data_IF_184686646397
#
_entry.id   IF_184686646397
#
_cell.length_a   1.000
_cell.length_b   1.000
_cell.length_c   1.000
_cell.angle_alpha   90.00
_cell.angle_beta   90.00
_cell.angle_gamma   90.00
#
_symmetry.space_group_name_H-M   'P 1'
#
loop_
_entity.id
_entity.type
_entity.pdbx_description
1 polymer ?
#
# COMPACT_ATOMS: atom_id res chain seq x y z
N UNK A 1 2.71 24.54 6.35
CA UNK A 1 3.82 23.81 7.33
C UNK A 1 2.95 22.48 7.62
N UNK A 2 3.64 21.23 7.17
CA UNK A 2 3.26 20.02 7.43
C UNK A 2 3.22 19.47 8.71
N UNK A 3 2.56 19.08 10.02
CA UNK A 3 2.80 19.08 11.23
C UNK A 3 4.03 18.37 11.54
N UNK A 4 4.59 18.16 12.09
CA UNK A 4 5.74 17.41 12.32
C UNK A 4 5.57 16.85 13.41
N UNK A 5 5.17 15.01 13.47
CA UNK A 5 5.08 14.35 13.94
C UNK A 5 5.86 13.61 15.09
N UNK A 6 5.91 14.43 16.75
CA UNK A 6 6.65 14.52 17.69
C UNK A 6 6.95 12.69 17.51
N UNK A 7 8.20 12.06 17.95
CA UNK A 7 8.92 10.94 18.28
C UNK A 7 7.73 10.43 19.28
N UNK A 8 7.58 10.81 20.27
CA UNK A 8 7.02 10.33 21.33
C UNK A 8 5.71 10.10 21.78
N UNK A 9 5.06 10.31 20.59
CA UNK A 9 3.22 10.29 20.34
C UNK A 9 2.75 9.78 18.79
N UNK A 10 3.69 8.98 18.71
CA UNK A 10 3.29 7.76 17.55
C UNK A 10 2.31 6.93 18.19
N UNK A 11 0.95 7.51 17.70
CA UNK A 11 -0.29 6.44 17.67
C UNK A 11 -0.17 5.66 16.79
N UNK A 12 0.03 4.27 17.00
CA UNK A 12 -0.71 3.33 15.68
C UNK A 12 -1.32 2.02 16.17
N UNK A 13 -0.75 0.73 15.21
CA UNK A 13 -1.86 -0.27 16.18
C UNK A 13 -1.07 -0.77 17.03
N UNK A 14 -1.61 -1.28 18.36
CA UNK A 14 -1.05 -2.24 18.94
C UNK A 14 -0.88 -3.47 18.37
N UNK A 15 0.53 -4.48 19.03
CA UNK A 15 0.82 -5.59 18.04
C UNK A 15 -0.09 -6.49 18.56
N UNK A 16 -1.12 -6.12 19.54
CA UNK A 16 -2.24 -7.33 19.56
C UNK A 16 -3.58 -7.15 18.77
N UNK A 17 -3.38 -5.71 18.08
CA UNK A 17 -4.15 -5.50 16.87
C UNK A 17 -4.03 -6.27 15.59
N UNK A 18 -2.84 -6.66 15.53
CA UNK A 18 -2.22 -7.21 14.30
C UNK A 18 -1.69 -8.33 14.48
N UNK A 19 -1.83 -9.12 15.18
CA UNK A 19 -1.71 -10.52 14.88
C UNK A 19 -0.49 -11.07 16.35
N UNK A 20 -0.17 -10.74 16.70
CA UNK A 20 1.30 -10.72 18.29
C UNK A 20 0.24 -12.15 18.89
N UNK A 21 -0.31 -12.16 19.46
CA UNK A 21 -1.65 -12.74 20.25
C UNK A 21 -2.69 -14.45 19.31
N UNK A 22 -1.94 -14.37 18.08
CA UNK A 22 -2.95 -15.48 17.32
C UNK A 22 -3.93 -14.84 16.55
N UNK A 23 -4.17 -13.66 16.41
CA UNK A 23 -5.21 -12.92 15.60
C UNK A 23 -4.64 -13.05 14.02
N UNK A 24 -5.42 -12.92 13.02
CA UNK A 24 -5.23 -13.25 11.80
C UNK A 24 -5.12 -11.68 11.14
N UNK A 25 -5.25 -10.77 11.97
CA UNK A 25 -5.65 -9.18 11.78
C UNK A 25 -4.69 -8.84 11.22
N UNK A 26 -4.53 -7.91 10.13
CA UNK A 26 -3.15 -7.51 9.68
C UNK A 26 -3.95 -6.29 8.88
N UNK A 27 -2.82 -5.14 9.10
CA UNK A 27 -3.51 -3.79 7.76
C UNK A 27 -2.67 -3.95 6.60
N UNK A 28 -3.91 -3.98 5.61
CA UNK A 28 -2.68 -4.22 4.39
C UNK A 28 -2.98 -3.05 3.49
N UNK A 29 -1.88 -2.51 3.05
CA UNK A 29 -2.02 -1.27 2.25
C UNK A 29 -1.81 -1.88 1.25
N UNK A 30 -2.05 -1.55 0.06
CA UNK A 30 -2.31 -2.01 -1.37
C UNK A 30 -2.46 -0.70 -2.48
N UNK A 31 -1.61 -1.12 -3.56
CA UNK A 31 -1.65 -0.37 -4.65
C UNK A 31 -1.85 -0.83 -6.13
N UNK A 32 -2.77 -0.21 -7.12
CA UNK A 32 -3.27 -1.07 -7.48
C UNK A 32 -3.01 0.54 -9.42
N UNK A 33 -1.89 -0.15 -10.47
CA UNK A 33 -2.05 0.43 -10.94
C UNK A 33 -2.10 0.39 -12.73
N UNK A 34 -2.54 1.45 -13.78
CA UNK A 34 -3.37 0.57 -15.16
C UNK A 34 -2.67 1.22 -15.95
N UNK A 35 -1.29 0.91 -16.16
CA UNK A 35 -0.16 0.96 -17.82
C UNK A 35 -0.77 -0.01 -18.46
N UNK A 36 -1.64 -0.51 -18.51
CA UNK A 36 -2.04 -1.65 -19.53
C UNK A 36 -3.58 -1.03 -19.69
N UNK A 37 -3.86 0.60 -19.18
CA UNK A 37 -5.27 0.77 -19.26
C UNK A 37 -6.05 0.20 -18.99
N UNK A 38 -7.67 -0.03 -19.63
CA UNK A 38 -8.59 -0.80 -19.30
C UNK A 38 -8.54 -1.84 -18.33
N UNK A 39 -7.06 -2.81 -19.07
CA UNK A 39 -7.18 -4.09 -18.51
C UNK A 39 -5.98 -3.81 -17.47
N UNK A 40 -6.14 -2.73 -16.07
CA UNK A 40 -5.18 -3.03 -15.35
C UNK A 40 -3.76 -2.73 -15.68
N UNK A 41 -3.18 -3.22 -14.81
CA UNK A 41 -1.56 -2.95 -14.34
C UNK A 41 -1.15 -3.79 -13.20
N UNK A 42 0.38 -3.97 -13.14
CA UNK A 42 0.86 -4.25 -12.01
C UNK A 42 0.03 -3.87 -10.23
N UNK A 43 0.24 -4.11 -9.30
CA UNK A 43 -0.10 -4.31 -8.27
C UNK A 43 1.07 -4.62 -7.08
N UNK A 44 0.72 -3.88 -6.00
CA UNK A 44 2.07 -4.03 -4.85
C UNK A 44 0.96 -3.70 -3.81
N UNK A 45 1.33 -4.65 -2.47
CA UNK A 45 0.62 -4.51 -1.39
C UNK A 45 1.87 -4.60 -0.28
N UNK A 46 1.32 -3.88 0.90
CA UNK A 46 2.00 -4.45 2.44
C UNK A 46 1.38 -4.82 2.92
N UNK A 47 1.33 -6.18 3.59
CA UNK A 47 0.76 -6.71 4.71
C UNK A 47 1.63 -6.06 5.67
N UNK A 48 1.23 -5.32 6.71
CA UNK A 48 1.56 -5.25 7.97
C UNK A 48 1.00 -5.77 8.96
N UNK A 49 1.72 -6.66 9.55
CA UNK A 49 1.43 -7.51 11.14
C UNK A 49 2.24 -7.41 11.93
N UNK A 50 2.00 -7.85 13.15
CA UNK A 50 2.64 -8.25 14.39
C UNK A 50 2.89 -9.64 14.74
N UNK A 51 4.27 -10.08 14.89
CA UNK A 51 4.64 -11.54 15.91
C UNK A 51 4.56 -11.57 16.96
N UNK A 52 4.70 -12.84 17.76
CA UNK A 52 4.67 -13.15 18.91
C UNK A 52 5.94 -12.27 19.80
N UNK A 53 6.80 -11.75 19.33
CA UNK A 53 7.75 -11.21 19.66
C UNK A 53 7.36 -9.18 20.46
N UNK A 54 6.18 -9.41 19.63
CA UNK A 54 5.72 -7.89 19.54
C UNK A 54 6.18 -7.00 18.73
N UNK A 55 7.19 -7.21 17.89
CA UNK A 55 7.42 -6.84 17.00
C UNK A 55 6.63 -6.61 15.58
N UNK A 56 6.21 -5.40 15.26
CA UNK A 56 5.84 -5.29 13.68
C UNK A 56 6.85 -5.46 12.75
N UNK A 57 5.74 -6.27 11.42
CA UNK A 57 6.34 -6.96 10.40
C UNK A 57 5.51 -6.38 9.41
N UNK A 58 6.61 -6.10 7.89
CA UNK A 58 5.76 -5.65 6.44
C UNK A 58 6.23 -7.08 5.79
N UNK A 59 5.42 -7.75 4.69
CA UNK A 59 5.40 -8.15 3.96
C UNK A 59 5.02 -7.99 2.53
N UNK A 60 5.54 -7.29 1.69
CA UNK A 60 5.85 -6.42 0.70
C UNK A 60 5.88 -7.61 -0.47
N UNK A 61 4.76 -6.68 -1.09
CA UNK A 61 4.41 -8.14 -2.70
C UNK A 61 4.43 -6.83 -3.74
N UNK A 62 5.10 -6.97 -4.95
CA UNK A 62 4.88 -6.61 -6.23
C UNK A 62 4.90 -7.49 -7.44
N UNK A 63 3.96 -7.21 -8.39
CA UNK A 63 3.27 -7.95 -9.12
C UNK A 63 3.93 -7.22 -10.67
N UNK A 64 4.48 -7.38 -11.90
CA UNK A 64 4.86 -7.27 -12.71
C UNK A 64 3.86 -7.80 -14.19
N UNK A 65 3.38 -6.69 -15.06
CA UNK A 65 2.59 -7.11 -16.04
C UNK A 65 3.62 -7.18 -17.65
N UNK A 66 3.08 -7.54 -18.42
CA UNK A 66 3.26 -7.47 -20.06
C UNK A 66 2.66 -6.88 -21.02
N UNK A 67 2.45 -5.49 -20.64
CA UNK A 67 1.14 -5.56 -21.54
C UNK A 67 1.31 -5.50 -23.00
N UNK A 68 2.26 -6.31 -23.89
CA UNK A 68 2.14 -6.73 -25.07
C UNK A 68 1.29 -7.74 -25.19
N UNK A 69 1.53 -8.64 -24.20
CA UNK A 69 0.87 -10.13 -24.30
C UNK A 69 -0.55 -9.86 -23.62
N UNK A 70 -1.32 -8.87 -23.56
CA UNK A 70 -3.06 -8.64 -23.01
C UNK A 70 -3.61 -9.76 -23.72
N UNK A 71 -3.61 -10.07 -25.01
CA UNK A 71 -4.21 -11.03 -25.83
C UNK A 71 -4.15 -12.53 -25.10
N UNK A 72 -2.90 -12.82 -24.21
CA UNK A 72 -2.89 -14.05 -24.22
C UNK A 72 -2.91 -14.29 -22.63
N UNK A 73 -2.10 -13.33 -21.74
CA UNK A 73 -2.55 -13.55 -20.94
C UNK A 73 -3.70 -12.69 -19.72
N UNK A 74 -4.51 -12.00 -20.45
CA UNK A 74 -5.59 -11.42 -19.37
C UNK A 74 -6.81 -12.04 -19.00
N UNK A 75 -6.91 -12.06 -17.89
CA UNK A 75 -8.16 -13.39 -17.42
C UNK A 75 -7.37 -14.18 -16.52
N UNK A 76 -5.81 -14.82 -17.24
CA UNK A 76 -5.09 -15.75 -16.61
C UNK A 76 -4.29 -15.32 -15.31
N UNK A 77 -3.88 -16.36 -14.28
CA UNK A 77 -3.14 -15.64 -13.82
C UNK A 77 -1.80 -15.45 -13.66
N UNK A 78 -1.34 -15.92 -14.95
CA UNK A 78 0.03 -15.07 -16.08
C UNK A 78 0.02 -13.68 -16.33
N UNK A 79 -1.03 -12.76 -16.07
CA UNK A 79 -1.20 -11.39 -16.49
C UNK A 79 -0.16 -10.27 -15.29
N UNK A 80 -0.81 -11.04 -13.71
CA UNK A 80 0.02 -10.46 -12.61
C UNK A 80 1.26 -11.50 -12.34
N UNK A 81 2.38 -11.28 -12.43
CA UNK A 81 3.57 -12.33 -11.89
C UNK A 81 4.02 -11.65 -10.94
N UNK A 82 4.63 -12.96 -9.81
CA UNK A 82 5.26 -12.32 -9.14
C UNK A 82 6.70 -11.33 -9.20
N UNK A 83 6.83 -10.53 -9.06
CA UNK A 83 8.44 -9.65 -9.14
C UNK A 83 8.97 -9.66 -7.75
N UNK A 84 8.49 -8.95 -7.23
CA UNK A 84 9.39 -8.85 -5.38
C UNK A 84 8.84 -9.15 -4.87
N UNK A 85 9.05 -9.76 -3.46
CA UNK A 85 8.31 -10.40 -2.32
C UNK A 85 9.60 -10.22 -1.28
N UNK A 86 9.54 -9.72 -0.60
CA UNK A 86 10.28 -9.47 0.67
C UNK A 86 9.37 -9.38 2.39
N UNK A 87 10.32 -9.85 2.78
CA UNK A 87 9.69 -9.46 4.70
C UNK A 87 10.56 -8.55 5.38
N UNK A 88 10.18 -7.48 6.25
CA UNK A 88 11.24 -6.38 6.59
C UNK A 88 10.27 -6.38 7.83
N UNK A 89 11.14 -6.29 8.61
CA UNK A 89 10.47 -6.00 10.34
C UNK A 89 11.00 -3.94 10.28
N UNK A 90 9.99 -3.93 11.08
CA UNK A 90 9.27 -2.06 10.63
C UNK A 90 10.51 -1.67 11.34
N UNK A 91 11.24 -0.43 11.50
CA UNK A 91 11.79 0.36 12.46
C UNK A 91 10.86 1.14 12.69
N UNK A 92 11.32 2.35 13.77
CA UNK A 92 9.85 3.49 14.14
C UNK A 92 10.07 3.88 13.37
N UNK A 93 10.96 4.53 12.35
CA UNK A 93 10.84 5.38 10.53
C UNK A 93 9.68 4.86 9.37
N UNK A 94 9.65 3.33 9.93
CA UNK A 94 8.85 2.65 8.84
C UNK A 94 7.64 2.91 9.56
N UNK A 95 7.20 3.13 10.64
CA UNK A 95 5.96 3.24 11.64
C UNK A 95 5.61 4.65 11.41
N UNK A 96 6.34 5.69 11.36
CA UNK A 96 6.45 7.10 10.92
C UNK A 96 5.80 7.56 9.21
N UNK A 97 6.42 6.54 8.53
CA UNK A 97 5.91 6.60 7.27
C UNK A 97 4.67 6.25 7.21
N UNK A 98 4.07 4.95 7.30
CA UNK A 98 2.94 4.53 7.36
C UNK A 98 1.80 5.14 7.89
N UNK A 99 2.06 5.86 8.78
CA UNK A 99 1.32 7.07 9.55
C UNK A 99 1.04 7.87 8.86
N UNK A 100 1.98 8.32 8.29
CA UNK A 100 2.33 9.70 7.24
C UNK A 100 1.73 9.10 5.80
N UNK A 101 1.59 8.12 5.51
CA UNK A 101 0.92 7.65 4.30
C UNK A 101 -0.27 7.56 4.48
N UNK A 102 -1.11 7.01 5.43
CA UNK A 102 -1.98 7.08 6.11
C UNK A 102 -3.36 8.26 6.15
N UNK A 103 -2.39 9.37 7.13
CA UNK A 103 -2.87 10.54 7.00
C UNK A 103 -3.37 11.08 5.72
N UNK A 104 -2.31 11.11 4.96
CA UNK A 104 -2.48 11.77 3.18
C UNK A 104 -3.15 10.58 2.36
N UNK A 105 -3.37 9.71 2.88
CA UNK A 105 -4.37 8.95 1.97
C UNK A 105 -5.85 9.29 2.48
N UNK A 106 -6.26 9.35 3.96
CA UNK A 106 -7.95 9.99 4.39
C UNK A 106 -7.92 11.28 3.57
N UNK A 107 -6.47 12.30 3.75
CA UNK A 107 -6.95 13.73 3.21
C UNK A 107 -7.66 13.68 1.76
N UNK A 108 -6.94 12.82 1.10
CA UNK A 108 -7.01 12.53 -0.28
C UNK A 108 -8.37 11.86 -0.59
N UNK A 109 -8.91 10.94 0.41
CA UNK A 109 -10.22 10.31 0.07
C UNK A 109 -11.49 11.72 0.61
N UNK A 110 -11.10 12.23 0.92
CA UNK A 110 -11.82 13.10 2.04
C UNK A 110 -11.79 14.08 0.66
N UNK A 111 -11.23 14.20 -0.39
CA UNK A 111 -11.18 15.35 -1.41
C UNK A 111 -11.28 15.03 -3.13
N UNK A 112 -11.58 12.99 -2.71
CA UNK A 112 -11.87 12.63 -3.85
C UNK A 112 -13.34 13.04 -4.76
N UNK A 113 -13.11 13.40 -5.83
CA UNK A 113 -14.21 14.19 -6.48
C UNK A 113 -14.37 13.45 -7.92
N UNK A 114 -13.69 12.28 -8.56
CA UNK A 114 -14.07 12.12 -9.95
C UNK A 114 -14.93 10.60 -9.98
N UNK A 115 -15.53 9.94 -10.66
CA UNK A 115 -16.12 8.73 -11.27
C UNK A 115 -15.36 9.31 -12.65
N UNK A 116 -14.25 8.17 -12.79
CA UNK A 116 -13.22 7.79 -13.85
C UNK A 116 -13.08 6.30 -14.19
N UNK A 117 -13.36 6.09 -15.19
CA UNK A 117 -12.85 4.50 -15.69
C UNK A 117 -11.31 3.97 -15.51
N UNK A 118 -10.66 5.08 -16.08
CA UNK A 118 -9.37 4.79 -15.83
C UNK A 118 -8.39 5.68 -14.95
N UNK A 119 -7.52 4.98 -14.13
CA UNK A 119 -6.75 5.60 -13.55
C UNK A 119 -6.17 4.48 -12.04
N UNK A 120 -5.38 4.64 -11.27
CA UNK A 120 -4.26 4.29 -10.06
C UNK A 120 -5.76 4.24 -8.57
N UNK A 121 -5.43 2.86 -8.19
CA UNK A 121 -6.22 3.15 -7.05
C UNK A 121 -4.88 3.04 -5.78
N UNK A 122 -5.38 3.54 -4.58
CA UNK A 122 -4.75 3.30 -3.67
C UNK A 122 -5.34 3.44 -2.25
N UNK A 123 -4.93 2.60 -1.31
CA UNK A 123 -5.56 1.85 0.15
C UNK A 123 -5.15 1.44 0.80
N UNK A 124 -5.87 1.49 2.11
CA UNK A 124 -5.52 0.40 3.56
C UNK A 124 -6.74 -0.14 4.00
N UNK A 125 -6.59 -1.29 4.34
CA UNK A 125 -8.01 -2.03 5.03
C UNK A 125 -7.10 -2.96 5.76
N UNK A 126 -8.08 -2.87 7.20
CA UNK A 126 -7.62 -3.80 8.08
C UNK A 126 -8.52 -5.38 7.71
N UNK A 127 -7.71 -6.56 7.93
CA UNK A 127 -8.44 -7.67 7.39
C UNK A 127 -9.44 -7.72 8.14
N UNK A 128 -9.34 -7.38 9.45
CA UNK A 128 -10.89 -7.30 10.01
C UNK A 128 -11.95 -6.37 9.67
N UNK A 129 -11.87 -5.51 8.46
CA UNK A 129 -12.79 -4.45 8.01
C UNK A 129 -13.17 -3.82 9.08
N UNK A 130 -12.47 -3.32 9.87
CA UNK A 130 -12.71 -1.88 10.79
C UNK A 130 -12.65 -1.07 10.18
N UNK A 131 -11.34 -1.16 9.20
CA UNK A 131 -10.90 0.06 8.45
C UNK A 131 -10.48 -0.22 7.13
N UNK A 132 -11.15 0.66 6.80
CA UNK A 132 -11.22 0.89 4.82
C UNK A 132 -11.12 2.01 4.41
N UNK A 133 -9.84 2.80 3.64
CA UNK A 133 -9.47 3.55 2.42
C UNK A 133 -9.19 3.31 1.44
N UNK A 134 -10.18 3.52 0.43
CA UNK A 134 -9.87 3.09 -1.03
C UNK A 134 -10.34 4.20 -2.08
N UNK A 135 -8.91 4.96 -2.26
CA UNK A 135 -9.07 6.51 -3.52
C UNK A 135 -8.58 5.50 -4.58
N UNK A 136 -9.68 5.91 -5.63
CA UNK A 136 -9.18 5.95 -6.81
C UNK A 136 -8.99 7.10 -7.75
N UNK A 137 -8.00 7.72 -8.26
CA UNK A 137 -7.61 8.87 -9.08
C UNK A 137 -6.54 8.48 -9.58
N UNK A 138 -6.02 9.64 -10.88
CA UNK A 138 -5.18 9.98 -11.59
C UNK A 138 -4.14 10.99 -10.55
N UNK A 139 -4.72 11.31 -9.21
CA UNK A 139 -3.75 12.79 -8.72
C UNK A 139 -2.05 12.10 -8.20
N UNK A 140 -1.02 12.53 -8.93
CA UNK A 140 0.52 12.15 -8.90
C UNK A 140 0.71 12.59 -7.28
N UNK A 141 0.14 13.12 -6.25
CA UNK A 141 -0.17 13.20 -5.00
C UNK A 141 0.21 12.36 -4.33
N UNK A 142 -0.88 11.04 -4.48
CA UNK A 142 -0.84 10.07 -4.25
C UNK A 142 0.09 9.27 -4.89
N UNK A 143 0.68 8.61 -5.59
CA UNK A 143 1.53 8.20 -6.36
C UNK A 143 3.05 8.91 -5.37
N UNK A 144 3.35 10.31 -5.91
CA UNK A 144 4.23 10.45 -4.83
C UNK A 144 4.42 10.57 -2.91
N UNK A 145 3.18 10.23 -2.75
CA UNK A 145 2.97 9.85 -1.16
C UNK A 145 3.64 8.52 -1.16
N UNK A 146 2.71 7.41 -2.03
CA UNK A 146 3.38 6.05 -2.10
C UNK A 146 4.56 5.81 -2.52
N UNK A 147 5.20 6.73 -3.00
CA UNK A 147 6.88 6.60 -3.33
C UNK A 147 7.50 7.00 -1.93
N UNK A 148 7.22 7.75 -1.44
CA UNK A 148 7.90 8.10 0.19
C UNK A 148 8.09 6.64 0.76
N UNK A 149 6.34 6.25 0.78
CA UNK A 149 5.96 5.00 1.46
C UNK A 149 7.19 4.19 1.06
N UNK A 150 7.56 3.61 -0.15
CA UNK A 150 8.46 2.58 -0.54
C UNK A 150 9.69 2.64 -0.24
N UNK A 151 9.93 4.80 -0.56
CA UNK A 151 11.40 4.68 -0.40
C UNK A 151 12.21 4.27 1.75
N UNK A 152 10.99 4.52 2.04
CA UNK A 152 11.14 4.70 3.76
C UNK A 152 11.57 3.04 3.71
N UNK A 153 10.85 2.08 2.73
CA UNK A 153 11.04 0.24 3.15
C UNK A 153 12.28 0.10 2.50
N UNK A 154 13.35 1.24 1.45
CA UNK A 154 14.21 0.94 0.66
C UNK A 154 13.52 0.22 0.08
N UNK A 155 12.55 -0.10 -1.32
CA UNK A 155 11.94 -0.41 -1.99
C UNK A 155 11.69 0.64 -3.19
N UNK A 156 12.28 0.44 -4.73
CA UNK A 156 12.39 0.91 -5.69
C UNK A 156 10.92 1.58 -5.75
N UNK A 157 10.86 2.71 -6.02
CA UNK A 157 9.63 3.90 -6.82
C UNK A 157 9.09 3.02 -7.76
N UNK A 158 7.85 3.41 -7.94
CA UNK A 158 7.11 3.61 -8.80
C UNK A 158 7.54 4.67 -9.87
N UNK A 159 7.51 4.42 -10.80
CA UNK A 159 8.06 5.41 -12.30
C UNK A 159 6.46 5.04 -13.01
N UNK A 160 5.42 5.84 -12.76
CA UNK A 160 4.71 5.58 -13.93
C UNK A 160 4.53 7.31 -14.55
N UNK A 161 3.93 7.17 -15.91
CA UNK A 161 3.70 8.15 -16.60
C UNK A 161 2.39 8.96 -16.75
#
# INVERSE_FOLDING_TARGET
>A
MEPKIEKNDISFFEPSDLGAFGSPTKLVIYASFDECGEWGGHEESFEIFAKKDLNFYAYYKRTKVDCDKLSEFYGKPEFQQPYISKEIRLSEDNIIAVNNYLSKLINSKIKERSPGHAGQTFGAIKTDSTFLINVYDNNKENLDNYNKLLESFKIEKVNYQ
#
